data_IF_496108159998
#
_entry.id   IF_496108159998
#
_cell.length_a   1.000
_cell.length_b   1.000
_cell.length_c   1.000
_cell.angle_alpha   90.00
_cell.angle_beta   90.00
_cell.angle_gamma   90.00
#
_symmetry.space_group_name_H-M   'P 1'
#
loop_
_entity.id
_entity.type
_entity.pdbx_description
1 polymer ?
#
# COMPACT_ATOMS: atom_id res chain seq x y z
N UNK A 1 46.07 26.07 38.81
CA UNK A 1 44.82 25.84 38.79
C UNK A 1 44.09 27.04 38.35
N UNK A 2 43.26 26.34 37.60
CA UNK A 2 42.37 26.80 36.22
C UNK A 2 41.25 27.60 37.30
N UNK A 3 41.21 28.55 36.56
CA UNK A 3 39.56 29.94 37.16
C UNK A 3 38.87 29.16 36.19
N UNK A 4 37.61 28.51 36.40
CA UNK A 4 36.56 28.25 36.26
C UNK A 4 35.61 29.33 36.11
N UNK A 5 35.56 29.98 34.84
CA UNK A 5 34.84 31.06 34.59
C UNK A 5 33.24 31.15 34.36
N UNK A 6 32.17 30.69 35.25
CA UNK A 6 31.09 30.88 35.19
C UNK A 6 29.76 31.93 34.62
N UNK A 7 29.87 32.19 33.35
CA UNK A 7 28.76 33.02 32.82
C UNK A 7 27.28 32.97 32.85
N UNK A 8 26.30 33.83 33.35
CA UNK A 8 25.52 33.90 33.55
C UNK A 8 24.67 34.33 32.76
N UNK A 9 24.06 34.30 31.51
CA UNK A 9 23.04 35.07 30.89
C UNK A 9 21.81 35.20 31.42
N UNK A 10 21.38 36.39 31.42
CA UNK A 10 20.06 36.50 31.98
C UNK A 10 19.62 37.47 30.60
N UNK A 11 18.44 36.96 30.36
CA UNK A 11 17.51 37.24 28.99
C UNK A 11 16.31 38.03 29.62
N UNK A 12 16.00 39.03 29.47
CA UNK A 12 14.59 39.83 30.22
C UNK A 12 13.63 39.48 29.24
N UNK A 13 12.39 38.80 30.07
CA UNK A 13 11.51 38.20 29.52
C UNK A 13 10.03 39.06 29.53
N UNK A 14 9.88 39.69 28.38
CA UNK A 14 8.48 40.92 28.19
C UNK A 14 7.29 40.34 28.90
N UNK A 15 7.26 39.17 29.24
CA UNK A 15 5.74 38.51 29.27
C UNK A 15 5.24 38.74 30.77
N UNK A 16 5.35 40.02 30.94
CA UNK A 16 4.32 41.07 32.19
C UNK A 16 4.65 42.16 31.75
N UNK A 17 5.10 42.96 30.30
CA UNK A 17 4.66 44.20 29.60
C UNK A 17 3.09 44.48 29.68
N UNK A 18 2.60 45.65 31.20
CA UNK A 18 1.58 46.22 30.82
C UNK A 18 1.00 46.62 29.13
N UNK A 19 0.37 45.96 28.87
CA UNK A 19 -0.47 46.01 27.68
C UNK A 19 -1.17 47.52 27.87
N UNK A 20 -0.67 48.23 27.05
CA UNK A 20 -1.55 49.34 26.97
C UNK A 20 -2.78 49.11 26.30
N UNK A 21 -4.24 49.55 26.69
CA UNK A 21 -5.15 49.48 25.88
C UNK A 21 -5.04 50.27 25.17
N UNK A 22 -4.73 50.14 23.46
CA UNK A 22 -4.83 50.57 22.56
C UNK A 22 -6.91 50.24 22.10
N UNK A 23 -7.43 50.94 22.05
CA UNK A 23 -9.07 51.39 21.56
C UNK A 23 -8.49 51.17 20.50
N UNK A 24 -8.56 49.87 19.55
CA UNK A 24 -8.70 50.35 17.88
C UNK A 24 -9.95 50.00 17.28
N UNK A 25 -10.72 50.89 17.27
CA UNK A 25 -11.88 50.58 16.28
C UNK A 25 -11.28 50.20 14.77
N UNK A 26 -11.29 49.16 14.21
CA UNK A 26 -11.41 49.42 12.56
C UNK A 26 -12.92 49.20 12.18
N UNK A 27 -13.26 50.22 11.49
CA UNK A 27 -14.51 50.25 10.51
C UNK A 27 -13.92 49.65 9.11
N UNK A 28 -15.16 48.65 8.41
CA UNK A 28 -15.12 48.17 6.76
C UNK A 28 -15.78 48.85 6.14
N UNK A 29 -15.05 49.32 4.98
CA UNK A 29 -15.59 49.47 3.75
C UNK A 29 -17.01 48.78 3.92
N UNK A 30 -18.06 48.99 3.30
CA UNK A 30 -19.55 48.29 3.05
C UNK A 30 -18.83 47.89 1.67
N UNK A 31 -19.19 46.36 1.53
CA UNK A 31 -19.05 45.77 0.21
C UNK A 31 -20.36 45.50 -0.59
N UNK A 32 -19.91 46.10 -1.77
CA UNK A 32 -21.08 45.74 -2.76
C UNK A 32 -20.86 44.56 -3.47
N UNK A 33 -22.29 43.98 -2.49
CA UNK A 33 -22.12 42.27 -3.25
C UNK A 33 -23.33 42.55 -4.65
N UNK A 34 -22.60 42.14 -5.81
CA UNK A 34 -23.48 41.73 -7.06
C UNK A 34 -23.72 40.23 -7.10
N UNK A 35 -24.71 40.20 -6.90
CA UNK A 35 -25.69 38.70 -7.90
C UNK A 35 -25.75 38.56 -8.94
N UNK A 36 -24.97 37.91 -9.74
CA UNK A 36 -24.75 37.35 -10.91
C UNK A 36 -25.47 35.84 -11.04
N UNK A 37 -26.71 36.45 -11.36
CA UNK A 37 -27.25 34.86 -11.92
C UNK A 37 -26.71 34.14 -13.23
N UNK A 38 -26.84 32.88 -12.92
CA UNK A 38 -26.03 32.62 -13.85
C UNK A 38 -27.52 31.33 -14.35
N UNK A 39 -28.41 31.85 -15.73
CA UNK A 39 -29.94 31.35 -15.77
C UNK A 39 -28.96 30.00 -17.12
N UNK A 40 -29.50 28.83 -16.91
CA UNK A 40 -29.16 27.67 -17.53
C UNK A 40 -29.81 27.83 -18.97
N UNK A 41 -28.99 27.79 -19.76
CA UNK A 41 -29.54 28.13 -21.29
C UNK A 41 -30.75 27.02 -21.19
N UNK A 42 -32.03 27.83 -21.85
CA UNK A 42 -33.08 27.29 -22.34
C UNK A 42 -32.77 26.06 -22.75
N UNK A 43 -33.52 24.98 -23.09
CA UNK A 43 -33.22 23.96 -23.68
C UNK A 43 -34.26 23.98 -25.24
N UNK A 44 -33.26 24.42 -26.25
CA UNK A 44 -34.14 24.32 -27.63
C UNK A 44 -33.77 23.09 -27.96
N UNK A 45 -35.08 22.86 -27.77
CA UNK A 45 -36.01 21.43 -28.73
C UNK A 45 -36.42 21.39 -30.03
N UNK A 46 -34.98 20.97 -30.53
CA UNK A 46 -34.56 21.04 -32.32
C UNK A 46 -35.17 19.70 -32.66
N UNK A 47 -36.35 18.81 -33.27
CA UNK A 47 -37.28 17.64 -33.81
C UNK A 47 -36.30 17.69 -35.01
N UNK A 48 -35.78 17.28 -35.65
CA UNK A 48 -35.37 16.75 -36.74
C UNK A 48 -36.02 15.22 -37.57
N UNK A 49 -37.29 15.85 -37.94
CA UNK A 49 -37.86 14.45 -38.69
C UNK A 49 -37.05 14.27 -40.29
N UNK A 50 -36.66 13.22 -40.04
CA UNK A 50 -35.78 12.85 -41.61
C UNK A 50 -37.03 11.84 -42.37
N UNK A 51 -37.62 12.86 -43.17
CA UNK A 51 -38.52 12.16 -44.28
C UNK A 51 -37.83 10.64 -44.78
N UNK A 52 -38.65 9.13 -44.14
CA UNK A 52 -38.13 8.13 -45.13
C UNK A 52 -38.79 8.29 -46.63
N UNK A 53 -38.05 9.45 -47.34
CA UNK A 53 -37.96 9.09 -48.62
C UNK A 53 -37.58 8.00 -49.61
N UNK A 54 -38.63 6.91 -49.86
CA UNK A 54 -38.83 5.84 -50.25
C UNK A 54 -38.21 6.00 -51.59
N UNK A 55 -37.09 6.86 -52.49
CA UNK A 55 -36.24 6.61 -53.37
C UNK A 55 -35.11 5.05 -53.14
N UNK A 56 -36.15 4.18 -53.81
CA UNK A 56 -35.98 2.98 -54.09
C UNK A 56 -34.96 3.19 -55.28
N UNK A 57 -33.44 3.67 -55.67
CA UNK A 57 -32.64 2.82 -55.75
C UNK A 57 -31.75 2.56 -55.42
N UNK A 58 -32.17 1.24 -55.07
CA UNK A 58 -30.77 0.62 -54.31
C UNK A 58 -29.89 0.29 -55.49
N UNK A 59 -28.76 1.89 -55.81
CA UNK A 59 -27.60 2.35 -56.37
C UNK A 59 -26.97 0.62 -56.07
N UNK A 60 -27.60 -0.30 -57.02
CA UNK A 60 -26.13 -1.48 -57.35
C UNK A 60 -25.17 -1.07 -57.56
N UNK A 61 -24.30 -1.72 -56.14
CA UNK A 61 -22.95 -1.12 -56.44
C UNK A 61 -22.06 -1.69 -57.39
N UNK A 62 -22.89 -1.77 -58.46
CA UNK A 62 -22.58 -1.56 -60.29
C UNK A 62 -21.91 -0.26 -60.21
N UNK A 63 -20.46 -0.32 -59.97
CA UNK A 63 -19.84 1.21 -60.07
C UNK A 63 -19.00 1.87 -59.17
N UNK A 64 -19.11 1.53 -57.90
CA UNK A 64 -17.74 1.54 -57.07
C UNK A 64 -16.71 0.81 -57.19
N UNK A 65 -15.54 1.69 -57.03
CA UNK A 65 -13.99 1.30 -57.19
C UNK A 65 -13.78 1.37 -56.30
N UNK A 66 -13.57 0.40 -55.48
CA UNK A 66 -13.02 0.79 -53.97
C UNK A 66 -11.68 -0.20 -54.06
N UNK A 67 -10.60 0.91 -53.83
CA UNK A 67 -9.25 0.86 -53.89
C UNK A 67 -8.72 -0.60 -53.65
N UNK A 68 -8.00 -1.32 -53.96
CA UNK A 68 -7.31 -2.85 -53.58
C UNK A 68 -6.79 -2.60 -52.40
N UNK A 69 -6.24 -1.66 -52.38
CA UNK A 69 -5.44 -1.43 -50.78
C UNK A 69 -6.55 -1.74 -49.25
N UNK A 70 -7.84 -1.20 -49.87
CA UNK A 70 -8.91 -0.80 -48.77
C UNK A 70 -9.63 -2.22 -48.80
N UNK A 71 -9.51 -3.11 -49.83
CA UNK A 71 -9.79 -4.43 -49.69
C UNK A 71 -9.22 -5.29 -49.44
N UNK A 72 -7.81 -5.26 -49.10
CA UNK A 72 -6.27 -6.17 -48.68
C UNK A 72 -6.59 -5.81 -46.81
N UNK A 73 -6.70 -4.34 -46.59
CA UNK A 73 -7.05 -4.18 -45.29
C UNK A 73 -8.04 -4.63 -44.64
N UNK A 74 -9.30 -4.57 -45.07
CA UNK A 74 -10.55 -5.23 -44.92
C UNK A 74 -10.25 -6.67 -44.30
N UNK A 75 -9.88 -7.27 -45.20
CA UNK A 75 -9.39 -9.02 -45.91
C UNK A 75 -8.88 -9.18 -44.40
N UNK A 76 -7.35 -8.55 -44.15
CA UNK A 76 -6.24 -8.86 -43.11
C UNK A 76 -7.00 -8.37 -41.50
N UNK A 77 -7.91 -7.45 -41.77
CA UNK A 77 -8.18 -7.28 -40.60
C UNK A 77 -9.76 -8.25 -40.32
N UNK A 78 -10.42 -8.66 -40.96
CA UNK A 78 -11.06 -10.23 -40.73
C UNK A 78 -10.16 -11.34 -40.54
N UNK A 79 -8.72 -11.57 -40.85
CA UNK A 79 -7.95 -12.90 -40.75
C UNK A 79 -7.62 -12.30 -39.30
N UNK A 80 -6.99 -10.91 -38.49
CA UNK A 80 -6.56 -10.48 -37.70
C UNK A 80 -7.28 -10.96 -36.78
N UNK A 81 -9.23 -10.22 -37.02
CA UNK A 81 -9.82 -10.55 -35.79
C UNK A 81 -10.40 -12.23 -35.93
N UNK A 82 -10.33 -12.82 -36.80
CA UNK A 82 -10.90 -14.50 -36.61
C UNK A 82 -9.33 -14.99 -35.93
N UNK A 83 -8.26 -14.39 -35.77
CA UNK A 83 -7.16 -15.46 -34.88
C UNK A 83 -7.27 -14.54 -33.72
N UNK A 84 -7.94 -13.17 -33.53
CA UNK A 84 -8.09 -12.74 -31.81
C UNK A 84 -9.21 -13.66 -31.27
N UNK A 85 -10.12 -14.30 -31.95
CA UNK A 85 -11.60 -14.70 -31.28
C UNK A 85 -11.13 -15.90 -31.13
N UNK A 86 -9.64 -17.11 -31.36
CA UNK A 86 -9.43 -18.05 -30.67
C UNK A 86 -8.72 -17.89 -29.94
N UNK A 87 -8.43 -16.86 -29.80
CA UNK A 87 -7.51 -16.44 -28.03
C UNK A 87 -9.16 -16.13 -27.02
N UNK A 88 -9.99 -15.37 -27.54
CA UNK A 88 -11.06 -15.25 -26.73
C UNK A 88 -12.13 -16.86 -25.94
N UNK A 89 -12.32 -16.98 -27.33
CA UNK A 89 -13.16 -18.95 -27.24
C UNK A 89 -12.55 -19.55 -26.07
N UNK A 90 -11.13 -19.51 -25.97
CA UNK A 90 -10.05 -20.24 -24.88
C UNK A 90 -10.68 -18.89 -23.69
N UNK A 91 -10.44 -17.97 -23.34
CA UNK A 91 -11.32 -16.96 -22.19
C UNK A 91 -12.54 -17.42 -21.91
N UNK A 92 -13.56 -17.49 -22.88
CA UNK A 92 -14.91 -17.68 -22.40
C UNK A 92 -15.00 -19.12 -21.75
N UNK A 93 -14.34 -20.54 -21.94
CA UNK A 93 -14.42 -21.46 -21.43
C UNK A 93 -13.80 -21.56 -20.24
N UNK A 94 -13.33 -20.28 -19.80
CA UNK A 94 -13.16 -19.64 -17.94
C UNK A 94 -14.05 -19.09 -17.43
N UNK A 95 -15.05 -18.45 -18.80
CA UNK A 95 -15.73 -17.87 -18.24
C UNK A 95 -17.38 -18.91 -17.93
N UNK A 96 -17.27 -19.87 -18.76
CA UNK A 96 -18.04 -20.87 -18.17
C UNK A 96 -18.03 -21.45 -17.43
N UNK A 97 -17.67 -21.24 -16.27
CA UNK A 97 -17.18 -21.68 -14.65
C UNK A 97 -18.40 -21.84 -13.67
N UNK A 98 -19.02 -23.06 -13.75
CA UNK A 98 -19.51 -23.30 -12.80
C UNK A 98 -19.63 -22.21 -11.57
N UNK A 99 -21.12 -22.37 -11.15
CA UNK A 99 -22.00 -22.09 -9.92
C UNK A 99 -20.76 -21.72 -8.64
N UNK A 100 -19.89 -20.54 -8.31
CA UNK A 100 -19.12 -20.95 -7.30
C UNK A 100 -19.78 -21.20 -6.25
N UNK A 101 -19.77 -22.23 -5.63
CA UNK A 101 -20.95 -22.11 -4.16
C UNK A 101 -19.60 -22.23 -3.48
N UNK A 102 -19.55 -21.36 -2.04
CA UNK A 102 -18.76 -21.14 -1.29
C UNK A 102 -19.84 -21.67 -0.06
N UNK A 103 -19.07 -22.46 0.48
CA UNK A 103 -18.85 -23.75 1.55
C UNK A 103 -18.42 -23.47 2.88
N UNK A 104 -18.93 -22.96 3.82
CA UNK A 104 -18.45 -22.81 5.21
C UNK A 104 -17.55 -23.87 5.54
N UNK A 105 -16.25 -24.07 5.51
CA UNK A 105 -15.77 -25.01 5.79
C UNK A 105 -15.63 -25.46 7.56
N UNK A 106 -14.99 -24.09 7.90
CA UNK A 106 -14.42 -24.28 9.48
C UNK A 106 -14.70 -22.44 9.97
N UNK A 107 -15.58 -22.47 11.17
CA UNK A 107 -15.81 -21.62 11.73
C UNK A 107 -14.86 -21.14 13.56
N UNK A 108 -13.93 -20.10 13.35
CA UNK A 108 -13.19 -20.35 14.37
C UNK A 108 -13.47 -19.16 15.09
N UNK A 109 -14.25 -19.94 16.58
CA UNK A 109 -14.45 -18.95 17.31
C UNK A 109 -13.45 -17.90 18.68
N UNK A 110 -13.36 -16.66 18.29
CA UNK A 110 -12.08 -15.82 19.01
C UNK A 110 -13.11 -16.02 20.46
N UNK A 111 -12.34 -16.01 21.90
CA UNK A 111 -12.88 -15.99 23.01
C UNK A 111 -13.30 -14.56 23.09
N UNK A 112 -14.43 -14.16 23.66
CA UNK A 112 -15.12 -13.05 23.88
C UNK A 112 -14.21 -11.97 24.96
N UNK A 113 -13.42 -12.15 25.43
CA UNK A 113 -12.72 -11.77 26.07
C UNK A 113 -11.11 -10.81 25.57
N UNK A 114 -11.70 -10.95 24.02
CA UNK A 114 -10.23 -9.95 22.82
C UNK A 114 -10.01 -8.72 23.01
N UNK A 115 -9.73 -8.14 23.95
CA UNK A 115 -10.40 -6.19 23.72
C UNK A 115 -9.45 -6.02 22.11
N UNK A 116 -8.61 -6.32 21.47
CA UNK A 116 -7.77 -5.65 20.61
C UNK A 116 -8.18 -6.26 19.27
N UNK A 117 -8.79 -5.66 18.66
CA UNK A 117 -8.84 -6.03 16.85
C UNK A 117 -8.40 -6.35 15.92
N UNK A 118 -8.37 -7.14 15.14
CA UNK A 118 -7.81 -7.78 14.28
C UNK A 118 -7.09 -7.24 12.94
N UNK A 119 -5.82 -7.09 12.90
CA UNK A 119 -5.01 -6.41 12.01
C UNK A 119 -5.00 -6.93 11.04
N UNK A 120 -4.87 -8.23 10.92
CA UNK A 120 -4.50 -9.24 9.86
C UNK A 120 -4.75 -10.60 10.05
N UNK A 121 -4.43 -11.49 9.03
CA UNK A 121 -5.05 -13.05 9.47
C UNK A 121 -3.75 -13.49 7.83
N UNK A 122 -2.97 -14.30 8.93
CA UNK A 122 -2.12 -15.21 7.71
C UNK A 122 -2.05 -16.85 7.81
N UNK A 123 -2.22 -17.01 6.66
CA UNK A 123 -2.45 -18.65 6.71
C UNK A 123 -1.20 -19.58 6.15
N UNK A 124 -0.60 -20.73 7.15
CA UNK A 124 0.16 -21.32 6.80
C UNK A 124 0.29 -22.76 6.27
N UNK A 125 1.03 -23.44 6.08
CA UNK A 125 1.47 -24.65 5.28
C UNK A 125 0.59 -25.46 6.37
N UNK A 126 -0.07 -26.70 6.27
CA UNK A 126 -0.73 -27.40 6.86
C UNK A 126 -2.16 -27.16 7.82
N UNK A 127 -2.67 -26.50 7.07
CA UNK A 127 -3.78 -25.60 8.09
C UNK A 127 -3.16 -24.53 9.13
N UNK A 128 -2.11 -24.02 9.14
CA UNK A 128 -2.14 -23.26 10.38
C UNK A 128 -2.79 -21.73 9.99
N UNK A 129 -3.29 -21.13 11.09
CA UNK A 129 -3.53 -19.91 10.46
C UNK A 129 -3.34 -18.98 11.92
N UNK A 130 -2.89 -18.05 11.34
CA UNK A 130 -2.33 -16.59 12.43
C UNK A 130 -3.15 -16.08 12.47
N UNK A 131 -3.87 -15.09 13.60
CA UNK A 131 -4.51 -13.72 13.48
C UNK A 131 -3.14 -13.03 14.64
N UNK A 132 -3.33 -11.68 13.94
CA UNK A 132 -2.82 -10.77 13.91
C UNK A 132 -3.75 -9.27 14.90
N UNK A 133 -3.27 -9.26 16.72
CA UNK A 133 -4.19 -8.72 17.33
C UNK A 133 -3.47 -7.58 17.58
N UNK A 134 -3.99 -6.13 17.27
CA UNK A 134 -3.53 -5.05 17.87
C UNK A 134 -4.24 -3.94 16.89
N UNK A 135 -3.52 -2.67 17.42
CA UNK A 135 -4.18 -1.67 16.37
C UNK A 135 -3.57 -1.39 14.90
N UNK A 136 -4.11 -0.43 14.14
CA UNK A 136 -3.42 -0.40 12.85
C UNK A 136 -3.21 1.08 12.93
N UNK A 137 -4.32 1.55 13.57
CA UNK A 137 -3.71 3.51 13.27
C UNK A 137 -2.69 3.24 14.85
N UNK A 138 -1.06 3.85 14.45
CA UNK A 138 -0.10 3.93 15.73
C UNK A 138 0.08 5.42 15.24
N UNK A 139 -0.29 6.19 16.18
CA UNK A 139 0.90 7.78 16.77
C UNK A 139 2.17 6.94 16.73
N UNK A 140 3.13 7.15 16.09
CA UNK A 140 4.69 7.61 16.62
C UNK A 140 4.99 6.75 17.84
N UNK A 141 4.24 7.08 18.79
CA UNK A 141 4.93 6.95 20.26
C UNK A 141 3.68 6.05 20.32
N UNK A 142 3.32 4.73 20.46
CA UNK A 142 1.67 4.25 21.46
C UNK A 142 2.31 3.24 22.04
N UNK A 143 2.38 2.71 23.21
CA UNK A 143 2.45 2.22 24.13
C UNK A 143 1.68 0.23 23.45
N UNK A 144 0.79 0.52 23.43
CA UNK A 144 -0.22 -0.85 22.67
C UNK A 144 0.68 -2.51 22.87
N UNK A 145 -0.06 -2.83 23.43
CA UNK A 145 0.89 -4.29 23.40
C UNK A 145 0.08 -5.13 22.34
N UNK A 146 0.84 -5.54 21.78
CA UNK A 146 -0.28 -6.80 20.74
C UNK A 146 0.33 -8.31 21.16
N UNK A 147 -0.62 -8.75 19.92
CA UNK A 147 -1.35 -10.50 20.58
C UNK A 147 -1.21 -11.06 19.14
N UNK A 148 -0.70 -12.38 19.20
CA UNK A 148 -0.71 -13.13 18.20
C UNK A 148 -1.69 -14.67 18.42
N UNK A 149 -2.47 -14.57 17.91
CA UNK A 149 -2.65 -16.32 18.11
C UNK A 149 -2.77 -16.85 17.02
N UNK A 150 -2.22 -17.95 16.63
CA UNK A 150 -1.94 -19.31 16.31
C UNK A 150 -2.72 -20.63 15.88
N UNK A 151 -3.64 -20.84 15.37
CA UNK A 151 -4.53 -21.78 15.36
C UNK A 151 -3.64 -22.81 14.62
N UNK A 152 -3.38 -24.25 14.81
CA UNK A 152 -2.96 -25.29 14.05
C UNK A 152 -3.74 -26.69 14.50
N UNK A 153 -4.68 -27.05 13.63
CA UNK A 153 -5.84 -28.25 13.68
C UNK A 153 -6.45 -27.92 15.16
N UNK A 154 -6.31 -28.23 16.31
CA UNK A 154 -7.20 -28.28 17.34
C UNK A 154 -6.36 -27.65 18.72
N UNK A 155 -5.35 -27.16 18.26
CA UNK A 155 -4.36 -26.15 19.13
C UNK A 155 -4.04 -24.44 18.88
N UNK A 156 -4.75 -24.07 19.92
CA UNK A 156 -4.62 -22.52 19.87
C UNK A 156 -3.29 -22.27 21.02
N UNK A 157 -2.28 -21.89 20.17
CA UNK A 157 -0.89 -20.74 20.95
C UNK A 157 -1.20 -19.23 21.18
N UNK A 158 -0.61 -18.64 22.07
CA UNK A 158 -1.10 -17.23 22.51
C UNK A 158 0.07 -16.52 22.58
N UNK A 159 0.30 -15.89 22.13
CA UNK A 159 2.15 -15.35 21.74
C UNK A 159 1.68 -13.51 22.52
N UNK A 160 1.74 -13.05 23.68
CA UNK A 160 2.16 -11.24 23.84
C UNK A 160 3.03 -10.84 23.21
N UNK A 161 2.69 -9.93 23.03
CA UNK A 161 3.71 -8.98 22.27
C UNK A 161 3.55 -7.83 23.09
N UNK A 162 5.14 -7.66 23.04
CA UNK A 162 5.56 -5.63 23.72
C UNK A 162 4.95 -4.68 22.98
N UNK A 163 4.99 -4.79 21.48
CA UNK A 163 4.59 -4.09 20.73
C UNK A 163 3.26 -4.49 19.93
N UNK A 164 2.04 -3.57 18.88
CA UNK A 164 1.33 -4.54 18.13
C UNK A 164 2.29 -4.68 16.72
N UNK A 165 1.71 -6.15 16.11
CA UNK A 165 2.39 -6.77 15.27
C UNK A 165 1.74 -5.95 13.74
N UNK A 166 2.58 -6.09 12.88
CA UNK A 166 2.33 -5.33 11.73
C UNK A 166 2.28 -6.26 10.74
N UNK A 167 2.99 -7.18 10.62
CA UNK A 167 3.53 -8.45 9.36
C UNK A 167 3.26 -9.51 10.10
N UNK A 168 3.55 -10.24 9.33
CA UNK A 168 3.25 -12.09 10.03
C UNK A 168 3.74 -12.94 8.67
N UNK A 169 4.88 -13.93 9.03
CA UNK A 169 5.34 -14.79 7.76
C UNK A 169 5.53 -16.19 8.66
N UNK A 170 5.12 -16.94 7.73
CA UNK A 170 5.42 -18.73 7.79
C UNK A 170 6.50 -18.74 7.55
N UNK A 171 7.84 -19.23 8.03
CA UNK A 171 9.10 -19.64 7.53
C UNK A 171 9.36 -21.33 7.20
N UNK A 172 9.77 -21.83 6.51
CA UNK A 172 9.75 -22.83 5.77
C UNK A 172 9.71 -24.29 6.90
N UNK A 173 10.43 -23.91 7.59
CA UNK A 173 10.64 -24.55 9.19
C UNK A 173 9.84 -24.63 9.93
N UNK A 174 8.86 -24.09 9.60
CA UNK A 174 7.56 -24.02 10.66
C UNK A 174 7.35 -22.92 11.54
N UNK A 175 8.33 -22.10 11.78
CA UNK A 175 8.49 -21.19 12.50
C UNK A 175 7.57 -19.90 12.02
N UNK A 176 7.45 -18.86 13.02
CA UNK A 176 6.57 -17.86 12.61
C UNK A 176 7.08 -16.71 13.09
N UNK A 177 7.63 -15.96 11.76
CA UNK A 177 8.10 -14.09 11.82
C UNK A 177 7.18 -13.63 11.85
N UNK A 178 7.36 -12.33 13.07
CA UNK A 178 6.13 -11.48 13.31
C UNK A 178 7.08 -10.21 13.44
N UNK A 179 6.58 -9.24 12.76
CA UNK A 179 7.55 -7.64 12.57
C UNK A 179 6.48 -6.75 13.26
N UNK A 180 6.63 -6.25 14.04
CA UNK A 180 6.28 -5.55 15.23
C UNK A 180 5.92 -3.38 14.46
N UNK A 181 5.62 -3.13 14.94
CA UNK A 181 5.27 -1.48 14.78
C UNK A 181 6.41 -0.89 15.48
N UNK A 182 6.92 -1.07 16.49
CA UNK A 182 8.42 -0.58 17.10
C UNK A 182 9.07 -0.95 16.21
N UNK A 183 9.67 -1.82 14.98
CA UNK A 183 10.41 -2.26 13.82
C UNK A 183 11.05 -3.29 14.31
N UNK A 184 10.60 -3.57 15.27
CA UNK A 184 11.61 -5.47 15.63
C UNK A 184 10.96 -6.67 14.51
N UNK A 185 11.38 -7.41 14.91
CA UNK A 185 11.35 -8.62 14.22
C UNK A 185 11.75 -9.52 15.45
N UNK A 186 10.41 -10.27 15.69
CA UNK A 186 10.18 -11.97 16.40
C UNK A 186 10.11 -13.02 15.97
N UNK A 187 11.04 -14.27 16.07
CA UNK A 187 10.73 -15.12 15.42
C UNK A 187 10.19 -16.59 16.65
N UNK A 188 9.53 -17.15 16.21
CA UNK A 188 8.02 -18.01 17.16
C UNK A 188 8.03 -18.80 16.95
N UNK A 189 8.12 -20.32 17.71
CA UNK A 189 8.26 -21.52 17.48
C UNK A 189 6.99 -22.14 18.51
N UNK A 190 5.91 -23.14 18.03
CA UNK A 190 5.49 -23.71 19.49
C UNK A 190 4.30 -22.62 20.00
N UNK A 191 4.59 -21.22 20.28
CA UNK A 191 4.18 -20.37 20.89
C UNK A 191 5.28 -19.90 21.45
N UNK A 192 6.57 -20.12 21.39
CA UNK A 192 7.91 -19.73 22.52
C UNK A 192 8.52 -18.43 21.55
N UNK A 193 9.05 -17.61 22.18
CA UNK A 193 9.68 -16.53 21.48
C UNK A 193 11.09 -17.19 22.16
N UNK A 194 11.80 -17.75 20.47
CA UNK A 194 13.50 -17.97 20.23
C UNK A 194 14.18 -16.75 20.28
N UNK A 195 14.23 -15.99 19.39
CA UNK A 195 14.38 -14.70 19.09
C UNK A 195 14.03 -13.52 19.03
N UNK A 196 14.50 -12.22 19.32
CA UNK A 196 13.60 -11.39 19.18
C UNK A 196 15.08 -10.23 18.57
N UNK A 197 15.03 -9.45 17.43
CA UNK A 197 16.22 -8.44 17.14
C UNK A 197 16.14 -7.26 18.02
N UNK A 198 18.00 -6.50 18.13
CA UNK A 198 17.55 -5.54 18.69
C UNK A 198 16.95 -4.36 17.37
N UNK A 199 16.24 -3.88 17.05
CA UNK A 199 15.38 -3.11 16.52
C UNK A 199 16.17 -2.75 15.36
N UNK A 200 15.60 -3.67 14.57
CA UNK A 200 16.12 -3.91 12.96
C UNK A 200 16.04 -2.34 12.27
N UNK A 201 14.53 -1.94 12.35
CA UNK A 201 14.22 -0.54 12.12
C UNK A 201 13.80 0.50 12.65
N UNK A 202 14.04 1.53 12.88
CA UNK A 202 14.34 2.70 13.88
C UNK A 202 12.58 3.01 13.03
N UNK A 203 11.58 2.58 12.65
CA UNK A 203 9.96 2.87 12.65
C UNK A 203 9.63 1.52 12.54
N UNK A 204 8.37 1.65 12.23
CA UNK A 204 7.83 0.58 12.19
C UNK A 204 7.49 -0.88 10.88
N UNK A 205 7.89 -1.56 11.14
CA UNK A 205 7.77 -2.82 9.32
C UNK A 205 6.70 -2.55 9.19
N UNK A 206 6.86 -2.55 7.11
CA UNK A 206 5.21 -2.48 6.66
C UNK A 206 5.38 -3.47 5.68
N UNK A 207 6.87 -4.34 5.12
CA UNK A 207 6.77 -5.28 4.48
C UNK A 207 7.64 -6.38 4.71
N UNK A 208 7.44 -7.56 4.79
CA UNK A 208 7.89 -8.78 5.14
C UNK A 208 7.89 -9.54 4.25
N UNK A 209 8.77 -10.02 3.21
CA UNK A 209 8.71 -10.91 2.06
C UNK A 209 10.07 -12.15 2.39
N UNK A 210 9.46 -13.39 1.97
CA UNK A 210 10.46 -14.54 1.83
C UNK A 210 11.23 -14.10 0.16
N UNK A 211 12.36 -13.60 -0.45
CA UNK A 211 13.12 -13.64 -1.47
C UNK A 211 13.88 -15.57 -1.44
N UNK A 212 13.93 -15.88 -0.44
CA UNK A 212 14.19 -17.13 -0.38
C UNK A 212 13.81 -18.55 0.76
N UNK A 213 14.48 -19.50 0.53
CA UNK A 213 13.85 -20.24 2.03
C UNK A 213 14.64 -19.41 3.12
N UNK A 214 15.81 -19.22 2.90
CA UNK A 214 16.32 -18.91 3.97
C UNK A 214 16.63 -17.27 3.87
N UNK A 215 16.31 -16.52 2.77
CA UNK A 215 16.44 -15.20 2.67
C UNK A 215 15.19 -14.17 3.39
N UNK A 216 15.23 -13.52 3.83
CA UNK A 216 13.86 -12.58 4.52
C UNK A 216 14.39 -11.08 4.03
N UNK A 217 13.01 -10.53 3.54
CA UNK A 217 13.35 -9.15 3.07
C UNK A 217 12.83 -8.18 4.16
N UNK A 218 12.68 -7.59 4.92
CA UNK A 218 11.96 -6.71 5.55
C UNK A 218 12.37 -5.22 4.83
N UNK A 219 11.33 -4.21 4.82
CA UNK A 219 10.98 -2.75 4.81
C UNK A 219 9.97 -2.22 5.83
N UNK A 220 10.71 -0.82 6.13
CA UNK A 220 9.92 -0.10 6.90
C UNK A 220 9.78 1.27 6.66
N UNK A 221 8.82 1.81 7.19
CA UNK A 221 8.65 3.52 7.06
C UNK A 221 9.91 4.63 7.43
N UNK A 222 11.04 3.54 8.15
CA UNK A 222 12.24 4.46 7.88
C UNK A 222 12.94 5.06 7.04
N UNK A 223 12.55 3.99 5.77
CA UNK A 223 13.10 3.63 4.52
C UNK A 223 14.66 2.84 4.16
N UNK A 224 14.45 2.09 5.19
CA UNK A 224 15.71 0.88 5.11
C UNK A 224 14.87 -0.10 4.51
N UNK A 225 15.62 -0.91 4.02
CA UNK A 225 15.58 -2.17 3.15
C UNK A 225 16.23 -3.02 3.90
N UNK A 226 16.60 -4.44 4.48
CA UNK A 226 17.18 -5.22 5.07
C UNK A 226 17.11 -6.16 4.39
N UNK A 227 17.83 -6.98 4.22
CA UNK A 227 17.82 -8.79 4.08
C UNK A 227 18.32 -9.58 5.13
N UNK A 228 17.62 -10.03 5.39
CA UNK A 228 18.28 -11.15 6.24
C UNK A 228 18.33 -12.57 6.40
N UNK A 229 19.30 -13.10 6.47
CA UNK A 229 19.47 -14.40 7.11
C UNK A 229 18.78 -15.38 7.97
N UNK A 230 18.05 -16.42 7.72
CA UNK A 230 17.20 -17.26 8.50
C UNK A 230 18.28 -18.41 9.14
N UNK A 231 18.85 -18.24 10.27
CA UNK A 231 19.88 -19.10 10.84
C UNK A 231 19.23 -20.28 11.84
N UNK A 232 18.42 -21.29 11.57
CA UNK A 232 18.25 -21.95 12.65
C UNK A 232 16.72 -21.43 13.52
N UNK A 233 17.34 -20.65 14.59
CA UNK A 233 16.61 -19.61 15.93
C UNK A 233 17.22 -18.68 15.63
N UNK A 234 17.81 -17.85 14.60
CA UNK A 234 18.29 -16.41 14.42
C UNK A 234 17.87 -15.72 13.39
N UNK A 235 18.01 -14.20 13.18
CA UNK A 235 17.95 -13.74 12.22
C UNK A 235 19.40 -12.78 12.01
N UNK A 236 19.96 -13.27 11.01
CA UNK A 236 21.26 -12.05 10.84
C UNK A 236 21.59 -11.22 9.41
N UNK A 237 21.28 -10.12 9.96
CA UNK A 237 21.57 -9.22 8.83
C UNK A 237 22.58 -9.65 7.72
N UNK A 238 22.22 -9.31 6.69
CA UNK A 238 23.32 -9.66 5.45
C UNK A 238 23.47 -8.49 4.87
N UNK A 239 22.31 -8.09 4.32
CA UNK A 239 22.81 -6.54 3.56
C UNK A 239 21.69 -5.64 3.72
N UNK A 240 21.78 -4.51 4.12
CA UNK A 240 21.05 -3.33 4.39
C UNK A 240 21.47 -1.96 3.31
N UNK A 241 20.22 -1.71 2.98
CA UNK A 241 19.99 -0.31 2.06
C UNK A 241 18.99 0.79 2.39
N UNK A 242 19.53 2.39 2.33
CA UNK A 242 18.22 2.87 2.75
C UNK A 242 18.00 3.90 1.49
N UNK A 243 16.55 4.00 1.09
CA UNK A 243 15.85 4.47 0.25
C UNK A 243 16.20 6.28 0.67
N UNK A 244 16.43 7.28 0.21
CA UNK A 244 16.29 8.39 0.14
C UNK A 244 14.83 9.39 -0.70
N UNK A 245 14.75 10.43 -0.86
CA UNK A 245 13.87 11.16 -2.00
C UNK A 245 14.60 11.28 -3.18
N UNK A 246 16.24 11.47 -2.83
CA UNK A 246 17.79 11.14 -3.76
C UNK A 246 17.28 10.30 -4.94
N UNK A 247 17.00 9.17 -4.26
CA UNK A 247 17.00 7.79 -5.25
C UNK A 247 15.44 7.74 -5.74
N UNK A 248 14.72 8.28 -5.81
CA UNK A 248 13.23 8.12 -6.41
C UNK A 248 13.28 8.89 -8.12
N UNK A 249 12.51 8.98 -8.94
CA UNK A 249 12.32 9.18 -10.08
C UNK A 249 12.00 10.86 -10.09
N UNK A 250 12.81 11.59 -11.21
CA UNK A 250 12.84 12.99 -10.77
C UNK A 250 11.35 13.64 -10.91
N UNK A 251 10.24 13.31 -11.66
CA UNK A 251 9.09 12.93 -11.97
C UNK A 251 7.57 12.92 -10.43
N UNK A 252 8.66 12.39 -9.57
CA UNK A 252 7.99 11.76 -8.40
C UNK A 252 9.21 13.00 -6.79
N UNK A 253 9.99 13.88 -7.32
CA UNK A 253 10.31 14.34 -6.16
C UNK A 253 10.09 15.84 -6.20
N UNK A 254 9.58 16.73 -5.49
CA UNK A 254 9.47 17.89 -4.99
C UNK A 254 10.44 18.74 -5.12
N UNK A 255 11.91 17.95 -4.92
CA UNK A 255 13.59 18.54 -4.71
C UNK A 255 14.30 17.67 -5.09
N UNK A 256 15.64 18.01 -6.00
CA UNK A 256 16.54 16.90 -6.27
C UNK A 256 17.70 16.27 -5.39
N UNK A 257 17.39 17.05 -4.32
CA UNK A 257 18.77 17.19 -3.35
C UNK A 257 18.18 16.88 -2.18
N UNK A 258 17.34 15.83 -1.47
CA UNK A 258 16.60 15.54 -0.52
C UNK A 258 17.56 14.15 0.31
N UNK A 259 18.31 13.92 1.26
CA UNK A 259 18.48 13.15 1.96
C UNK A 259 17.64 12.44 3.18
N UNK A 260 16.39 13.22 2.92
CA UNK A 260 15.54 12.55 3.91
C UNK A 260 14.58 11.11 3.12
N UNK A 261 14.59 10.60 4.09
CA UNK A 261 14.42 8.81 4.15
C UNK A 261 12.89 8.77 3.48
N UNK A 262 12.30 7.98 2.33
CA UNK A 262 11.33 8.09 2.15
C UNK A 262 10.86 6.46 2.53
N UNK A 263 10.02 6.54 3.86
CA UNK A 263 9.31 5.33 4.14
C UNK A 263 8.61 4.23 3.02
N UNK A 264 8.90 3.04 2.99
CA UNK A 264 8.68 1.98 2.29
C UNK A 264 7.34 1.32 2.96
N UNK A 265 6.24 1.18 2.42
CA UNK A 265 4.61 0.73 2.04
C UNK A 265 4.58 -0.44 1.63
N UNK A 266 4.92 -1.27 0.57
CA UNK A 266 4.73 -2.12 -0.14
C UNK A 266 5.83 -2.83 -1.03
N UNK A 267 6.02 -3.81 -0.93
CA UNK A 267 7.05 -4.60 -1.89
C UNK A 267 6.52 -5.60 -2.95
N UNK A 268 6.84 -5.52 -3.99
CA UNK A 268 6.30 -6.78 -5.46
C UNK A 268 7.50 -7.17 -5.82
N UNK A 269 7.61 -8.22 -5.95
CA UNK A 269 9.40 -8.56 -6.61
C UNK A 269 8.95 -9.98 -7.59
N UNK A 270 9.57 -9.99 -8.94
CA UNK A 270 10.15 -11.19 -9.77
C UNK A 270 11.28 -11.68 -9.43
N UNK A 271 11.83 -13.08 -9.62
CA UNK A 271 13.27 -13.61 -9.42
C UNK A 271 13.76 -12.57 -9.14
N UNK A 272 14.52 -11.49 -10.45
CA UNK A 272 15.30 -10.41 -9.89
C UNK A 272 15.50 -9.55 -9.78
N UNK A 273 14.17 -9.05 -9.83
CA UNK A 273 13.73 -7.76 -9.69
C UNK A 273 12.56 -7.36 -8.92
N UNK A 274 13.13 -6.18 -7.84
CA UNK A 274 11.90 -5.61 -6.62
C UNK A 274 11.71 -4.35 -7.05
N UNK A 275 9.76 -4.16 -7.01
CA UNK A 275 9.43 -2.73 -6.89
C UNK A 275 8.90 -2.59 -5.71
N UNK A 276 9.00 -1.22 -5.63
CA UNK A 276 8.97 -1.07 -4.06
C UNK A 276 8.04 0.29 -4.20
N UNK A 277 7.13 0.07 -3.67
CA UNK A 277 6.04 1.03 -3.23
C UNK A 277 6.46 1.81 -1.81
N UNK A 278 6.77 3.45 -1.88
CA UNK A 278 6.64 4.37 -0.85
C UNK A 278 5.21 4.76 -0.85
N UNK A 279 5.66 5.29 0.40
CA UNK A 279 4.10 5.94 0.84
C UNK A 279 3.47 7.52 0.15
N UNK A 280 4.64 7.46 -0.55
CA UNK A 280 4.25 9.07 -1.23
C UNK A 280 4.65 8.73 -3.22
N UNK A 281 4.79 7.72 -3.42
CA UNK A 281 5.33 6.97 -4.61
C UNK A 281 5.42 5.48 -4.59
N UNK A 282 5.08 5.54 -6.14
CA UNK A 282 5.34 3.86 -6.48
C UNK A 282 7.12 4.00 -7.76
N UNK A 283 8.08 2.80 -6.98
CA UNK A 283 9.25 3.17 -7.58
C UNK A 283 9.96 1.66 -7.67
N UNK A 284 10.53 1.27 -8.78
CA UNK A 284 11.37 0.02 -9.39
C UNK A 284 12.63 0.17 -8.51
N UNK A 285 13.06 -1.09 -7.60
CA UNK A 285 14.37 -0.78 -7.54
C UNK A 285 15.10 -2.34 -7.92
N UNK A 286 15.73 -2.58 -8.83
CA UNK A 286 16.76 -3.32 -9.26
C UNK A 286 18.18 -3.28 -8.02
N UNK A 287 17.54 -4.64 -7.32
CA UNK A 287 18.57 -4.77 -6.07
C UNK A 287 19.60 -5.87 -6.24
#
# INVERSE_FOLDING_TARGET
MQESGTFTLSIPSSWNAEVEKIDASMETMPMLQREVGCDPMKPFHASTQTETTTMEERLSARGILISKETIDMILEGIEDASRMNKYFEKLEAFRKTEKLQLVLIKRIKLESNEKLPIVGIKCGRNGRIALLLGHSQHESWCFHTGKILIFHKNHTTNIPLASCPTQLLFAPQQQVIVATASGEIILTFEGEILWQSDSIHSQGITCLRWVSPNLLFSAGLDGRLVISSLKATSLEAIKSSSITVSDLPRSMRRSNTSSRRTGIVGIAGSKRDYFLAGKFCFGAVQI
#
